data_IF_760732266890
#
_entry.id   IF_760732266890
#
_cell.length_a   1.000
_cell.length_b   1.000
_cell.length_c   1.000
_cell.angle_alpha   90.00
_cell.angle_beta   90.00
_cell.angle_gamma   90.00
#
_symmetry.space_group_name_H-M   'P 1'
#
loop_
_entity.id
_entity.type
_entity.pdbx_description
1 polymer ?
#
# COMPACT_ATOMS: atom_id res chain seq x y z
N UNK A 1 -20.24 20.39 25.90
CA UNK A 1 -19.52 21.13 25.97
C UNK A 1 -18.05 21.44 26.19
N UNK A 2 -17.22 21.69 24.96
CA UNK A 2 -16.03 21.55 25.82
C UNK A 2 -15.83 23.44 25.63
N UNK A 3 -14.89 23.58 26.43
CA UNK A 3 -14.47 25.04 27.07
C UNK A 3 -13.86 25.49 25.72
N UNK A 4 -14.13 26.35 25.02
CA UNK A 4 -13.55 27.20 24.00
C UNK A 4 -12.23 28.09 24.17
N UNK A 5 -12.31 28.18 25.07
CA UNK A 5 -10.97 29.04 26.20
C UNK A 5 -10.15 27.77 26.24
N UNK A 6 -9.95 26.79 26.66
CA UNK A 6 -9.29 25.94 27.42
C UNK A 6 -8.99 24.41 26.46
N UNK A 7 -10.16 24.53 25.59
CA UNK A 7 -10.28 22.92 24.85
C UNK A 7 -10.21 21.82 25.99
N UNK A 8 -9.94 20.89 25.49
CA UNK A 8 -10.15 19.46 26.59
C UNK A 8 -8.51 19.42 27.09
N UNK A 9 -8.64 18.81 28.11
CA UNK A 9 -7.48 18.60 28.90
C UNK A 9 -6.88 17.20 28.02
N UNK A 10 -5.32 17.72 28.60
CA UNK A 10 -4.78 16.18 28.03
C UNK A 10 -5.24 14.55 27.95
N UNK A 11 -5.93 14.95 29.33
CA UNK A 11 -5.99 13.15 30.27
C UNK A 11 -7.01 12.54 29.89
N UNK A 12 -8.11 13.39 29.18
CA UNK A 12 -9.68 13.07 28.56
C UNK A 12 -9.17 12.66 27.12
N UNK A 13 -8.20 13.83 26.19
CA UNK A 13 -8.00 13.30 24.94
C UNK A 13 -7.34 11.69 25.19
N UNK A 14 -6.59 10.98 25.89
CA UNK A 14 -5.57 10.26 25.91
C UNK A 14 -6.89 8.80 26.41
N UNK A 15 -7.69 9.31 27.40
CA UNK A 15 -8.53 8.41 27.24
C UNK A 15 -9.40 8.47 26.08
N UNK A 16 -9.91 8.93 25.57
CA UNK A 16 -10.51 8.99 24.01
C UNK A 16 -10.06 8.33 23.31
N UNK A 17 -8.24 8.45 22.97
CA UNK A 17 -7.61 7.46 21.86
C UNK A 17 -7.87 6.02 22.32
N UNK A 18 -7.57 6.20 23.80
CA UNK A 18 -7.50 4.44 24.43
C UNK A 18 -8.60 4.10 24.53
N UNK A 19 -9.74 4.62 23.88
CA UNK A 19 -11.62 3.78 23.60
C UNK A 19 -11.44 3.64 21.80
N UNK A 20 -10.16 4.34 21.50
CA UNK A 20 -10.23 4.03 19.84
C UNK A 20 -11.04 5.02 19.24
N UNK A 21 -11.88 6.42 20.15
CA UNK A 21 -12.82 7.26 19.01
C UNK A 21 -11.41 8.58 19.25
N UNK A 22 -10.60 7.97 17.97
CA UNK A 22 -9.82 8.91 17.55
C UNK A 22 -9.45 9.10 15.53
N UNK A 23 -9.35 9.90 15.72
CA UNK A 23 -9.49 10.12 13.47
C UNK A 23 -8.55 8.98 13.01
N UNK A 24 -8.02 8.13 13.43
CA UNK A 24 -7.37 6.46 12.97
C UNK A 24 -6.31 6.83 12.15
N UNK A 25 -5.38 6.42 11.76
CA UNK A 25 -4.29 6.63 11.21
C UNK A 25 -4.95 6.49 9.50
N UNK A 26 -4.61 7.45 8.96
CA UNK A 26 -3.98 7.39 7.40
C UNK A 26 -2.99 7.25 6.86
N UNK A 27 -2.38 5.88 7.33
CA UNK A 27 -1.00 5.26 6.93
C UNK A 27 -2.03 4.92 5.93
N UNK A 28 -0.76 4.70 4.62
CA UNK A 28 -1.09 4.29 3.93
C UNK A 28 -0.86 2.79 4.18
N UNK A 29 -1.62 1.21 4.45
CA UNK A 29 -1.58 0.09 4.83
C UNK A 29 0.04 -0.48 3.54
N UNK A 30 0.92 -0.24 4.25
CA UNK A 30 2.51 -0.99 3.35
C UNK A 30 2.14 -2.42 3.73
N UNK A 31 2.60 -3.09 2.87
CA UNK A 31 2.83 -4.80 3.26
C UNK A 31 3.45 -5.37 4.47
N UNK A 32 3.05 -6.05 5.10
CA UNK A 32 3.77 -6.33 6.41
C UNK A 32 5.01 -7.22 6.14
N UNK A 33 6.17 -7.12 6.78
CA UNK A 33 6.87 -7.95 6.14
C UNK A 33 6.86 -9.27 5.85
N UNK A 34 6.23 -10.20 6.93
CA UNK A 34 6.08 -11.57 6.64
C UNK A 34 5.05 -11.62 5.11
N UNK A 35 3.97 -10.88 4.46
CA UNK A 35 3.36 -10.82 3.49
C UNK A 35 4.34 -10.81 2.31
N UNK A 36 5.77 -9.74 2.64
CA UNK A 36 6.80 -9.59 1.49
C UNK A 36 7.23 -11.34 1.03
N UNK A 37 7.86 -11.73 2.33
CA UNK A 37 8.16 -12.97 1.83
C UNK A 37 7.62 -14.32 1.99
N UNK A 38 6.23 -13.82 1.87
CA UNK A 38 5.31 -14.97 1.22
C UNK A 38 5.21 -14.87 0.01
N UNK A 39 4.98 -13.63 -0.44
CA UNK A 39 4.25 -12.75 -1.99
C UNK A 39 6.14 -13.28 -2.80
N UNK A 40 7.37 -13.50 -2.05
CA UNK A 40 8.54 -13.61 -2.46
C UNK A 40 8.80 -15.15 -2.98
N UNK A 41 8.57 -15.93 -2.03
CA UNK A 41 8.75 -17.22 -1.98
C UNK A 41 7.53 -18.40 -2.73
N UNK A 42 6.51 -17.97 -2.37
CA UNK A 42 5.22 -18.67 -2.59
C UNK A 42 4.78 -18.47 -4.12
N UNK A 43 5.68 -17.94 -5.21
CA UNK A 43 5.60 -18.15 -5.98
C UNK A 43 5.04 -19.53 -7.22
N UNK A 44 4.30 -19.55 -8.27
CA UNK A 44 4.32 -20.61 -8.89
C UNK A 44 5.38 -20.69 -9.57
N UNK A 45 6.44 -19.82 -10.07
CA UNK A 45 7.44 -19.92 -10.87
C UNK A 45 8.16 -21.11 -10.03
N UNK A 46 8.71 -21.05 -8.45
CA UNK A 46 9.44 -21.00 -7.58
C UNK A 46 8.51 -22.45 -6.97
N UNK A 47 7.63 -22.48 -6.97
CA UNK A 47 7.05 -24.02 -6.94
C UNK A 47 7.16 -24.93 -7.92
N UNK A 48 7.51 -24.18 -9.33
CA UNK A 48 7.85 -25.48 -10.23
C UNK A 48 9.31 -25.99 -10.28
N UNK A 49 10.21 -24.96 -10.21
CA UNK A 49 11.44 -24.88 -9.76
C UNK A 49 11.81 -26.18 -8.07
N UNK A 50 10.98 -25.68 -7.34
CA UNK A 50 11.16 -27.19 -6.52
C UNK A 50 10.81 -28.05 -6.64
N UNK A 51 9.43 -28.51 -7.63
CA UNK A 51 9.26 -29.51 -8.57
C UNK A 51 10.40 -30.11 -8.96
N UNK A 52 10.97 -29.42 -10.04
CA UNK A 52 11.89 -29.92 -10.50
C UNK A 52 13.05 -30.33 -9.84
N UNK A 53 13.49 -29.57 -9.11
CA UNK A 53 14.78 -29.55 -7.69
C UNK A 53 14.24 -31.22 -7.14
N UNK A 54 13.31 -31.81 -6.60
CA UNK A 54 12.47 -32.71 -6.15
C UNK A 54 12.65 -33.72 -7.29
N UNK A 55 12.32 -33.68 -8.25
CA UNK A 55 12.95 -35.01 -9.40
C UNK A 55 14.20 -35.04 -9.35
N UNK A 56 14.87 -34.21 -10.20
CA UNK A 56 16.58 -33.95 -10.50
C UNK A 56 17.28 -35.23 -9.17
N UNK A 57 17.07 -34.52 -8.02
CA UNK A 57 17.50 -35.26 -6.66
C UNK A 57 16.98 -36.55 -7.00
N UNK A 58 15.79 -37.11 -7.12
CA UNK A 58 15.33 -38.59 -7.05
C UNK A 58 15.63 -39.88 -7.99
N UNK A 59 16.28 -38.73 -9.29
CA UNK A 59 17.28 -39.44 -10.07
C UNK A 59 18.57 -39.49 -10.06
N UNK A 60 18.91 -38.80 -8.71
CA UNK A 60 20.38 -39.14 -8.42
C UNK A 60 21.73 -37.88 -9.12
N UNK A 61 20.96 -36.78 -9.90
CA UNK A 61 22.15 -35.78 -10.59
C UNK A 61 21.68 -34.76 -10.08
N UNK A 62 22.34 -34.82 -8.54
CA UNK A 62 22.88 -33.98 -7.89
C UNK A 62 23.68 -32.61 -8.53
N UNK A 63 24.74 -32.95 -9.30
CA UNK A 63 25.59 -31.78 -10.14
C UNK A 63 24.49 -30.88 -11.11
N UNK A 64 23.17 -31.36 -11.27
CA UNK A 64 22.31 -30.46 -11.92
C UNK A 64 21.48 -29.04 -11.36
N UNK A 65 21.45 -29.34 -9.97
CA UNK A 65 21.08 -28.77 -8.66
C UNK A 65 21.67 -27.27 -8.50
N UNK A 66 22.55 -26.88 -9.13
CA UNK A 66 22.97 -25.28 -9.47
C UNK A 66 21.87 -24.54 -9.93
N UNK A 67 21.26 -24.91 -10.33
CA UNK A 67 19.91 -23.59 -10.48
C UNK A 67 19.66 -23.09 -9.40
N UNK A 68 19.45 -24.30 -8.21
CA UNK A 68 18.48 -24.09 -6.96
C UNK A 68 19.34 -22.74 -6.09
N UNK A 69 20.58 -22.75 -6.55
CA UNK A 69 21.15 -21.05 -5.81
C UNK A 69 20.83 -20.03 -6.71
N UNK A 70 20.66 -20.22 -7.41
CA UNK A 70 20.33 -18.94 -8.66
C UNK A 70 18.88 -18.46 -7.65
N UNK A 71 18.14 -19.35 -7.96
CA UNK A 71 16.75 -19.18 -7.43
C UNK A 71 17.01 -19.06 -5.87
N UNK A 72 17.51 -19.40 -4.88
CA UNK A 72 17.77 -18.78 -3.82
C UNK A 72 18.68 -17.46 -3.71
N UNK A 73 19.42 -16.99 -4.41
CA UNK A 73 19.63 -15.70 -4.85
C UNK A 73 18.85 -14.79 -5.19
N UNK A 74 18.04 -14.70 -6.06
CA UNK A 74 16.69 -14.21 -6.27
C UNK A 74 15.91 -13.74 -5.85
N UNK A 75 15.56 -14.82 -4.89
CA UNK A 75 14.12 -14.65 -3.53
C UNK A 75 15.32 -13.45 -2.62
N UNK A 76 16.28 -14.26 -2.30
CA UNK A 76 17.15 -13.51 -1.49
C UNK A 76 17.30 -11.89 -1.95
N UNK A 77 18.01 -11.64 -2.99
CA UNK A 77 17.74 -10.03 -3.61
C UNK A 77 15.99 -9.38 -3.90
N UNK A 78 15.51 -10.17 -4.25
CA UNK A 78 13.83 -9.37 -4.11
C UNK A 78 13.67 -9.13 -2.74
N UNK A 79 13.40 -10.04 -1.74
CA UNK A 79 12.95 -9.74 -0.20
C UNK A 79 13.77 -8.27 0.32
N UNK A 80 15.38 -8.61 -0.43
CA UNK A 80 15.73 -7.39 0.12
C UNK A 80 15.16 -5.84 -0.54
N UNK A 81 15.21 -5.93 -1.69
CA UNK A 81 14.66 -4.91 -2.49
C UNK A 81 13.89 -4.41 -2.00
N UNK A 82 12.58 -5.45 -1.76
CA UNK A 82 11.10 -5.18 -1.45
C UNK A 82 11.22 -4.33 -0.19
N UNK A 83 11.83 -5.05 1.39
CA UNK A 83 11.91 -4.69 2.61
C UNK A 83 12.77 -3.07 2.26
N UNK A 84 13.60 -2.51 1.38
CA UNK A 84 14.87 -1.40 1.21
C UNK A 84 13.40 -0.82 0.71
N UNK A 85 12.76 -0.58 -0.03
CA UNK A 85 11.55 -0.43 -0.65
C UNK A 85 10.98 0.23 0.40
N UNK A 86 10.54 -0.47 0.97
CA UNK A 86 9.17 -0.49 2.41
C UNK A 86 9.48 0.57 3.59
N UNK A 87 10.88 0.36 3.96
CA UNK A 87 11.39 1.39 4.90
C UNK A 87 11.87 2.39 4.60
N UNK A 88 11.98 2.65 3.10
CA UNK A 88 11.87 4.47 2.28
C UNK A 88 10.22 5.16 2.15
N UNK A 89 9.67 4.02 1.88
CA UNK A 89 7.95 4.61 1.62
C UNK A 89 7.46 4.58 3.42
N UNK A 90 8.26 3.91 4.28
CA UNK A 90 7.72 4.22 5.12
C UNK A 90 8.10 5.45 6.11
N UNK A 91 9.36 5.64 6.10
CA UNK A 91 10.13 6.98 6.24
C UNK A 91 9.25 8.49 5.70
N UNK A 92 9.12 8.33 4.31
CA UNK A 92 8.51 9.44 3.99
C UNK A 92 6.53 9.51 4.43
N UNK A 93 6.31 8.50 4.76
CA UNK A 93 5.06 8.77 5.25
C UNK A 93 4.71 9.39 6.21
N UNK A 94 5.78 9.13 7.03
CA UNK A 94 5.49 9.47 9.03
C UNK A 94 6.76 11.44 8.25
N UNK A 95 7.31 11.70 7.66
CA UNK A 95 7.85 12.88 7.50
C UNK A 95 6.12 14.07 6.42
N UNK A 96 5.50 13.19 6.03
CA UNK A 96 4.78 13.43 5.30
C UNK A 96 2.93 13.71 6.04
N UNK A 97 3.17 12.99 7.20
CA UNK A 97 1.96 12.88 7.86
C UNK A 97 1.35 14.39 8.46
N UNK A 98 0.39 14.45 7.70
CA UNK A 98 -0.42 16.00 8.47
C UNK A 98 -0.65 16.44 9.64
N UNK A 99 0.08 17.09 9.91
CA UNK A 99 -0.42 17.85 11.30
C UNK A 99 -1.56 19.09 11.59
N UNK A 100 -2.69 18.85 12.59
CA UNK A 100 -3.45 19.33 13.37
C UNK A 100 -3.06 20.30 14.10
N UNK A 101 -3.23 22.06 14.41
CA UNK A 101 -3.07 22.43 15.37
C UNK A 101 -4.44 22.38 16.62
N UNK A 102 -4.21 22.17 17.47
CA UNK A 102 -5.28 21.89 18.44
C UNK A 102 -5.41 22.52 19.95
N UNK A 103 -6.23 23.18 20.34
CA UNK A 103 -6.31 24.06 21.55
C UNK A 103 -5.99 22.81 22.75
N UNK A 104 -5.21 22.47 23.35
CA UNK A 104 -5.45 21.33 24.76
C UNK A 104 -4.62 22.17 25.89
N UNK A 105 -5.60 21.89 27.15
CA UNK A 105 -4.93 22.81 28.25
C UNK A 105 -4.94 24.08 28.20
N UNK A 106 -5.53 24.91 27.49
CA UNK A 106 -5.35 26.52 26.96
C UNK A 106 -4.19 26.98 26.02
N UNK A 107 -3.34 25.50 25.54
CA UNK A 107 -2.22 25.66 25.17
C UNK A 107 -2.45 25.39 23.54
N UNK A 108 -1.94 26.16 22.30
CA UNK A 108 -1.82 25.54 21.32
C UNK A 108 -0.87 24.60 21.40
N UNK A 109 -1.45 22.95 20.62
CA UNK A 109 -0.43 21.85 20.15
C UNK A 109 -0.98 21.26 19.11
N UNK A 110 -0.09 20.85 18.44
CA UNK A 110 0.44 20.38 17.55
C UNK A 110 0.50 18.64 16.99
N UNK A 111 -0.53 18.43 16.87
CA UNK A 111 -0.28 16.73 16.99
C UNK A 111 -0.31 16.14 15.24
N UNK A 112 -0.16 15.02 15.34
CA UNK A 112 -0.71 14.04 14.43
C UNK A 112 -1.88 14.18 14.04
N UNK A 113 -2.34 14.13 12.41
CA UNK A 113 -3.94 14.86 12.41
C UNK A 113 -4.58 12.61 12.96
N UNK A 114 -4.17 11.90 12.92
CA UNK A 114 -4.49 10.52 13.67
C UNK A 114 -4.81 10.77 15.52
N UNK A 115 -4.68 12.02 16.11
CA UNK A 115 -4.80 11.86 17.19
C UNK A 115 -5.86 13.21 17.61
N UNK A 116 -6.20 13.21 16.46
CA UNK A 116 -7.56 14.06 16.90
C UNK A 116 -8.95 13.22 17.42
N UNK A 117 -9.51 13.88 18.36
CA UNK A 117 -10.47 13.15 19.01
C UNK A 117 -11.90 14.31 19.07
N UNK A 118 -13.20 13.70 19.24
CA UNK A 118 -13.78 14.16 19.08
C UNK A 118 -14.23 15.12 20.50
N UNK A 119 -14.75 16.74 20.30
CA UNK A 119 -14.14 17.60 21.10
C UNK A 119 -13.22 18.05 21.36
N UNK A 120 -12.23 17.76 20.27
CA UNK A 120 -10.69 18.72 20.70
C UNK A 120 -11.47 20.32 19.61
N UNK A 121 -10.12 21.35 20.13
CA UNK A 121 -10.88 22.62 19.69
C UNK A 121 -9.48 22.30 18.47
N UNK A 122 -10.37 22.63 17.22
CA UNK A 122 -9.13 23.15 16.19
C UNK A 122 -8.79 24.57 15.78
N UNK A 123 -7.64 24.84 15.82
CA UNK A 123 -6.93 26.19 15.83
C UNK A 123 -7.08 26.52 14.06
N UNK A 124 -7.56 27.19 13.27
CA UNK A 124 -7.60 26.52 11.94
C UNK A 124 -7.13 28.72 11.47
N UNK A 125 -6.90 28.57 10.33
CA UNK A 125 -5.93 29.96 10.27
C UNK A 125 -5.73 29.48 8.25
N UNK A 126 -5.30 30.76 7.59
CA UNK A 126 -5.90 30.81 6.12
C UNK A 126 -4.38 29.42 5.65
N UNK A 127 -4.53 29.01 4.57
CA UNK A 127 -3.39 27.66 3.98
C UNK A 127 -3.27 26.48 4.92
N UNK A 128 -4.47 26.59 6.09
CA UNK A 128 -4.16 24.89 6.82
C UNK A 128 -5.55 24.36 6.48
N UNK A 129 -5.21 22.63 6.15
CA UNK A 129 -6.43 21.74 5.94
C UNK A 129 -7.50 21.62 7.20
N UNK A 130 -8.74 21.68 6.94
CA UNK A 130 -9.44 21.27 7.88
C UNK A 130 -9.33 19.39 7.98
N UNK A 131 -8.76 19.27 8.71
CA UNK A 131 -8.44 17.77 9.32
C UNK A 131 -9.08 16.65 10.02
N UNK A 132 -10.55 17.22 10.62
CA UNK A 132 -12.03 16.73 10.87
C UNK A 132 -12.81 17.34 10.43
N UNK A 133 -14.17 16.85 10.61
CA UNK A 133 -15.40 17.32 10.77
C UNK A 133 -15.72 17.79 12.02
N UNK A 134 -16.25 18.87 11.87
CA UNK A 134 -16.34 19.94 13.14
C UNK A 134 -17.24 21.40 12.71
N UNK A 135 -18.04 21.82 13.57
CA UNK A 135 -18.24 22.91 13.99
C UNK A 135 -18.22 24.25 14.40
N UNK A 136 -17.78 25.36 13.58
CA UNK A 136 -17.25 26.84 13.94
C UNK A 136 -17.81 27.43 14.93
N UNK A 137 -16.68 27.27 15.83
CA UNK A 137 -17.52 27.69 17.46
C UNK A 137 -17.03 29.53 17.28
N UNK A 138 -15.87 29.68 16.60
CA UNK A 138 -15.50 31.22 17.13
C UNK A 138 -15.04 32.13 15.65
N UNK A 139 -15.31 32.83 14.90
CA UNK A 139 -14.37 33.68 14.12
C UNK A 139 -14.91 33.43 13.06
N UNK A 140 -15.01 33.62 11.58
CA UNK A 140 -14.79 33.63 10.28
C UNK A 140 -14.05 33.02 9.03
N UNK A 141 -14.19 31.86 8.52
CA UNK A 141 -13.50 31.22 7.41
C UNK A 141 -14.09 31.48 5.93
N UNK A 142 -13.07 31.55 5.19
CA UNK A 142 -13.56 31.45 3.45
C UNK A 142 -12.45 30.49 3.41
N UNK A 143 -13.36 29.16 2.95
CA UNK A 143 -13.37 27.58 3.04
C UNK A 143 -13.40 27.22 1.51
N UNK A 144 -12.30 26.92 0.87
CA UNK A 144 -12.35 25.90 -0.09
C UNK A 144 -12.62 24.13 -0.24
N UNK A 145 -13.53 23.83 -0.87
CA UNK A 145 -14.49 22.77 -0.49
C UNK A 145 -14.56 21.65 -1.83
N UNK A 146 -13.84 22.36 -2.77
CA UNK A 146 -13.74 22.11 -4.24
C UNK A 146 -13.49 20.65 -4.14
N UNK A 147 -12.30 19.85 -3.46
CA UNK A 147 -12.08 18.49 -3.65
C UNK A 147 -12.95 17.66 -2.90
N UNK A 148 -14.57 18.05 -2.50
CA UNK A 148 -15.24 17.47 -1.53
C UNK A 148 -16.46 17.58 -2.59
N UNK A 149 -16.79 18.58 -3.38
CA UNK A 149 -17.97 19.06 -4.36
C UNK A 149 -17.63 19.27 -5.07
N UNK A 150 -16.05 19.22 -6.19
CA UNK A 150 -15.73 19.60 -7.52
C UNK A 150 -16.29 20.95 -7.73
N UNK A 151 -16.48 21.85 -6.78
CA UNK A 151 -17.19 23.40 -7.05
C UNK A 151 -15.88 24.19 -6.32
N UNK A 152 -15.64 25.32 -7.20
CA UNK A 152 -14.23 25.89 -6.99
C UNK A 152 -14.75 27.39 -6.71
N UNK A 153 -15.88 27.32 -5.61
CA UNK A 153 -16.52 28.19 -5.62
C UNK A 153 -16.01 28.13 -3.84
N UNK A 154 -15.55 29.71 -3.20
CA UNK A 154 -15.30 29.42 -1.84
C UNK A 154 -16.67 29.82 -1.15
N UNK A 155 -16.31 28.93 0.20
CA UNK A 155 -17.74 29.02 0.90
C UNK A 155 -17.02 29.92 2.64
N UNK A 156 -17.87 30.94 2.61
CA UNK A 156 -18.31 31.55 4.11
C UNK A 156 -18.95 31.08 5.23
N UNK A 157 -17.22 30.25 5.97
CA UNK A 157 -18.19 29.89 7.55
C UNK A 157 -18.15 30.88 8.70
N UNK A 158 -19.47 30.66 9.32
CA UNK A 158 -19.63 31.73 10.41
C UNK A 158 -19.81 31.08 11.48
N UNK A 159 -20.00 31.00 12.86
CA UNK A 159 -20.13 30.48 14.06
C UNK A 159 -21.54 29.47 13.82
N UNK A 160 -21.68 28.23 14.15
CA UNK A 160 -22.33 27.46 13.97
C UNK A 160 -22.65 26.65 12.72
N UNK A 161 -21.70 26.92 11.43
CA UNK A 161 -21.79 25.82 10.29
C UNK A 161 -20.67 25.16 10.19
N UNK A 162 -21.07 24.12 10.00
CA UNK A 162 -20.48 22.49 9.57
C UNK A 162 -18.85 23.13 8.82
N UNK A 163 -18.00 22.40 9.24
CA UNK A 163 -17.26 22.02 8.28
C UNK A 163 -16.39 20.50 8.26
N UNK A 164 -16.30 20.50 6.64
CA UNK A 164 -15.58 19.06 6.45
C UNK A 164 -14.03 18.72 6.39
N UNK A 165 -13.78 18.09 6.72
CA UNK A 165 -12.38 17.27 6.62
C UNK A 165 -12.12 17.48 5.16
N UNK A 166 -10.92 17.58 4.93
CA UNK A 166 -10.41 17.64 3.78
C UNK A 166 -10.75 19.04 2.65
N UNK A 167 -11.16 19.42 3.46
CA UNK A 167 -11.24 21.10 2.83
C UNK A 167 -9.86 21.85 3.14
N UNK A 168 -10.12 23.35 2.31
CA UNK A 168 -8.60 23.92 2.95
C UNK A 168 -9.17 25.62 3.23
N UNK A 169 -8.82 26.26 4.33
CA UNK A 169 -8.99 27.38 4.81
C UNK A 169 -8.24 28.75 3.40
N UNK A 170 -8.66 28.99 2.96
CA UNK A 170 -8.89 30.38 2.27
C UNK A 170 -8.12 31.46 2.72
N UNK A 171 -9.23 31.84 3.78
CA UNK A 171 -9.01 33.31 3.84
C UNK A 171 -9.43 33.20 5.89
N UNK A 172 -9.41 33.89 6.67
CA UNK A 172 -9.55 33.75 7.83
C UNK A 172 -8.95 33.13 9.13
N UNK A 173 -9.46 33.69 9.99
CA UNK A 173 -8.96 32.37 11.24
C UNK A 173 -10.22 32.47 12.08
N UNK A 174 -9.82 31.16 13.06
CA UNK A 174 -11.22 30.79 13.31
C UNK A 174 -11.09 29.09 14.63
N UNK A 175 -11.88 29.06 15.89
CA UNK A 175 -11.87 27.79 16.05
C UNK A 175 -13.34 27.39 16.06
N UNK A 176 -12.57 25.56 16.19
CA UNK A 176 -13.78 24.71 15.57
C UNK A 176 -13.82 24.14 16.54
N UNK A 177 -15.20 23.36 17.30
CA UNK A 177 -15.22 21.92 17.84
C UNK A 177 -15.20 20.73 17.09
N UNK A 178 -14.32 19.60 17.16
CA UNK A 178 -14.36 18.21 16.46
C UNK A 178 -15.66 17.74 16.38
N UNK A 179 -16.50 17.48 15.74
CA UNK A 179 -18.04 16.38 16.03
C UNK A 179 -17.60 15.10 15.39
N UNK A 180 -16.94 14.81 14.37
CA UNK A 180 -16.75 13.23 14.12
C UNK A 180 -15.42 13.47 13.56
N UNK A 181 -14.81 11.59 13.35
CA UNK A 181 -13.30 11.69 13.29
C UNK A 181 -13.40 10.48 12.54
N UNK A 182 -12.42 10.12 12.02
CA UNK A 182 -11.92 8.39 11.83
C UNK A 182 -13.00 8.26 10.16
N UNK A 183 -13.39 7.30 10.16
CA UNK A 183 -14.73 6.97 9.76
C UNK A 183 -15.77 7.48 9.70
N UNK A 184 -16.40 8.09 10.34
CA UNK A 184 -17.46 8.73 10.40
C UNK A 184 -17.10 10.39 9.52
N UNK A 185 -16.01 10.32 9.49
CA UNK A 185 -15.67 11.81 8.87
C UNK A 185 -16.14 11.98 7.84
N UNK A 186 -16.71 12.96 7.15
CA UNK A 186 -17.23 12.79 5.33
C UNK A 186 -16.64 13.16 4.31
N UNK A 187 -15.34 13.16 4.24
CA UNK A 187 -14.51 12.76 3.22
C UNK A 187 -13.45 11.24 3.05
N UNK A 188 -14.37 10.70 4.57
CA UNK A 188 -13.72 9.10 4.57
C UNK A 188 -15.04 8.62 4.04
N UNK A 189 -16.33 8.97 4.24
CA UNK A 189 -17.46 8.27 3.96
C UNK A 189 -17.69 8.53 2.28
N UNK A 190 -17.12 9.77 1.26
CA UNK A 190 -17.17 9.70 -0.17
C UNK A 190 -15.97 8.61 -0.77
N UNK A 191 -14.63 8.51 0.25
CA UNK A 191 -13.67 7.63 -0.18
C UNK A 191 -14.40 6.65 -0.10
N UNK A 192 -14.98 5.93 1.04
CA UNK A 192 -15.55 4.46 1.17
C UNK A 192 -16.28 3.74 -0.22
N UNK A 193 -17.28 5.09 -0.33
CA UNK A 193 -18.03 4.97 -1.71
C UNK A 193 -17.25 4.84 -3.08
N UNK A 194 -16.46 5.54 -3.05
CA UNK A 194 -15.28 5.20 -4.39
C UNK A 194 -14.42 4.16 -4.40
N UNK A 195 -14.02 3.56 -3.15
CA UNK A 195 -13.07 2.57 -2.95
C UNK A 195 -13.32 1.02 -3.29
N UNK A 196 -14.29 1.28 -4.26
CA UNK A 196 -14.48 -0.24 -5.08
C UNK A 196 -13.15 -0.16 -5.90
N UNK A 197 -12.15 -1.25 -5.49
CA UNK A 197 -10.87 -1.24 -6.66
C UNK A 197 -11.12 -1.31 -7.75
N UNK A 198 -11.58 -1.03 -8.97
CA UNK A 198 -11.75 -1.25 -10.26
C UNK A 198 -10.03 -2.00 -10.15
N UNK A 199 -10.08 -3.01 -10.44
CA UNK A 199 -8.74 -3.57 -10.73
C UNK A 199 -8.23 -2.84 -12.30
N UNK A 200 -7.56 -1.87 -12.92
CA UNK A 200 -7.05 -1.39 -13.34
C UNK A 200 -6.57 -2.26 -14.47
N UNK A 201 -7.10 -2.76 -15.18
CA UNK A 201 -6.33 -3.79 -16.45
C UNK A 201 -5.56 -2.42 -16.84
N UNK A 202 -4.03 -2.33 -16.87
CA UNK A 202 -3.36 -1.52 -17.67
C UNK A 202 -3.27 -2.49 -18.77
N UNK A 203 -3.83 -1.97 -19.98
CA UNK A 203 -3.52 -2.23 -21.24
C UNK A 203 -2.11 -3.36 -21.71
N UNK A 204 -1.60 -2.43 -21.14
CA UNK A 204 -0.04 -2.73 -21.66
C UNK A 204 0.19 -3.99 -20.52
N UNK A 205 -0.44 -4.30 -19.23
CA UNK A 205 -0.24 -5.88 -18.92
C UNK A 205 -0.88 -6.29 -19.46
N UNK A 206 -2.24 -6.40 -20.17
CA UNK A 206 -3.06 -7.24 -20.90
C UNK A 206 -1.72 -7.99 -22.10
N UNK A 207 -1.64 -6.78 -22.45
CA UNK A 207 -0.96 -7.25 -23.91
C UNK A 207 0.37 -8.06 -23.36
N UNK A 208 1.41 -7.53 -22.52
CA UNK A 208 2.26 -8.40 -22.00
C UNK A 208 1.66 -9.70 -21.61
N UNK A 209 0.90 -10.00 -21.17
CA UNK A 209 0.09 -11.39 -20.90
C UNK A 209 0.08 -12.03 -21.44
N UNK A 210 -0.93 -11.60 -22.70
CA UNK A 210 -0.95 -12.03 -23.68
C UNK A 210 -0.10 -12.59 -24.21
N UNK A 211 1.06 -11.76 -24.93
CA UNK A 211 1.90 -12.40 -25.04
C UNK A 211 3.03 -13.61 -24.11
N UNK A 212 3.21 -13.26 -23.29
CA UNK A 212 4.03 -14.43 -22.47
C UNK A 212 2.48 -15.76 -22.17
N UNK A 213 1.40 -15.57 -22.72
CA UNK A 213 0.45 -16.81 -22.99
C UNK A 213 0.72 -17.67 -23.72
N UNK A 214 0.82 -16.46 -24.90
CA UNK A 214 0.88 -17.02 -26.25
C UNK A 214 2.35 -18.06 -26.89
N UNK A 215 3.65 -17.56 -25.94
CA UNK A 215 4.78 -18.04 -25.59
C UNK A 215 4.85 -19.70 -25.39
N UNK A 216 4.21 -19.18 -23.95
CA UNK A 216 3.61 -20.52 -22.72
C UNK A 216 3.44 -21.54 -23.86
N UNK A 217 2.27 -21.49 -24.49
CA UNK A 217 1.33 -22.56 -25.45
C UNK A 217 2.28 -22.99 -26.47
N UNK A 218 2.83 -21.99 -26.84
CA UNK A 218 4.20 -22.26 -28.15
C UNK A 218 5.35 -23.56 -27.54
N UNK A 219 5.89 -22.97 -26.33
CA UNK A 219 6.51 -23.83 -25.87
C UNK A 219 6.67 -25.44 -25.64
N UNK A 220 5.26 -25.50 -25.00
CA UNK A 220 4.94 -26.81 -24.38
C UNK A 220 4.73 -28.16 -25.35
N UNK A 221 3.94 -27.99 -26.32
CA UNK A 221 4.67 -28.48 -27.54
C UNK A 221 5.88 -29.28 -28.01
N UNK A 222 6.55 -27.58 -28.51
CA UNK A 222 8.51 -28.07 -28.65
C UNK A 222 9.11 -28.91 -27.43
N UNK A 223 9.04 -28.44 -26.15
CA UNK A 223 9.15 -29.46 -24.90
C UNK A 223 8.86 -30.56 -25.24
N UNK A 224 7.39 -31.35 -25.61
CA UNK A 224 7.01 -32.32 -25.45
C UNK A 224 7.70 -33.27 -26.79
N UNK A 225 7.66 -32.42 -27.42
CA UNK A 225 8.49 -32.80 -28.63
C UNK A 225 9.69 -33.21 -28.56
N UNK A 226 10.75 -32.56 -27.96
CA UNK A 226 12.01 -32.87 -27.83
C UNK A 226 12.17 -33.95 -26.72
N UNK A 227 10.97 -34.23 -25.39
CA UNK A 227 10.80 -35.22 -24.19
C UNK A 227 10.77 -36.49 -25.43
N UNK A 228 9.81 -36.43 -26.22
CA UNK A 228 9.68 -37.93 -26.68
C UNK A 228 10.47 -38.12 -27.40
N UNK A 229 11.32 -37.00 -28.28
CA UNK A 229 12.36 -37.38 -28.91
C UNK A 229 13.72 -38.10 -28.05
N UNK A 230 14.12 -37.37 -27.15
CA UNK A 230 15.20 -37.86 -26.19
C UNK A 230 14.62 -39.28 -25.45
N UNK A 231 13.34 -39.20 -24.95
CA UNK A 231 13.05 -40.90 -24.57
C UNK A 231 12.94 -42.38 -25.66
N UNK A 232 12.69 -41.79 -26.71
CA UNK A 232 12.14 -42.65 -27.44
C UNK A 232 13.37 -43.18 -28.74
N UNK A 233 13.78 -41.58 -29.42
CA UNK A 233 14.93 -42.02 -30.16
C UNK A 233 16.27 -42.17 -29.87
N UNK A 234 16.70 -40.71 -28.92
CA UNK A 234 17.95 -41.70 -28.17
C UNK A 234 18.48 -42.44 -27.64
N UNK A 235 17.15 -42.89 -26.49
CA UNK A 235 17.67 -44.19 -25.63
C UNK A 235 18.37 -43.73 -24.36
N UNK A 236 18.78 -42.38 -24.43
CA UNK A 236 19.45 -41.95 -23.57
C UNK A 236 18.85 -41.85 -21.84
N UNK A 237 19.77 -42.00 -21.18
CA UNK A 237 19.18 -42.04 -19.53
C UNK A 237 18.50 -41.07 -19.02
N UNK A 238 17.44 -41.31 -18.30
CA UNK A 238 16.40 -40.59 -17.93
C UNK A 238 17.11 -39.00 -17.58
N UNK A 239 18.23 -39.32 -17.03
CA UNK A 239 18.95 -38.03 -16.59
C UNK A 239 19.22 -36.94 -17.39
N UNK A 240 19.47 -37.26 -18.52
CA UNK A 240 19.51 -36.59 -20.31
C UNK A 240 18.31 -35.83 -20.37
N UNK A 241 17.44 -36.21 -20.27
CA UNK A 241 15.78 -35.59 -20.50
C UNK A 241 15.36 -34.43 -19.30
N UNK A 242 15.98 -34.88 -18.28
CA UNK A 242 15.59 -33.52 -17.25
C UNK A 242 16.96 -32.85 -16.99
N UNK A 243 17.65 -32.82 -17.98
CA UNK A 243 18.77 -32.01 -18.43
C UNK A 243 18.77 -30.42 -19.46
N UNK A 244 17.55 -31.84 -20.79
CA UNK A 244 17.26 -30.55 -21.92
C UNK A 244 16.20 -29.40 -20.97
N UNK A 245 15.10 -29.34 -19.91
CA UNK A 245 14.46 -28.52 -19.74
C UNK A 245 15.31 -27.35 -18.80
N UNK A 246 16.85 -27.48 -18.65
CA UNK A 246 17.27 -26.85 -17.07
C UNK A 246 18.17 -26.23 -18.44
N UNK A 247 18.97 -26.59 -19.39
CA UNK A 247 19.64 -26.18 -19.89
C UNK A 247 19.73 -25.02 -21.06
N UNK A 248 18.00 -24.71 -21.31
CA UNK A 248 17.54 -24.09 -22.52
C UNK A 248 17.27 -22.74 -21.69
N UNK A 249 17.73 -22.22 -20.79
CA UNK A 249 17.13 -21.20 -19.73
C UNK A 249 18.77 -20.35 -19.95
N UNK A 250 19.78 -20.61 -20.26
CA UNK A 250 20.94 -20.60 -19.55
C UNK A 250 22.22 -20.64 -20.45
N UNK A 251 22.44 -20.33 -21.52
CA UNK A 251 23.59 -20.30 -22.34
C UNK A 251 23.79 -20.97 -24.05
N UNK A 252 23.89 -19.72 -24.69
CA UNK A 252 24.50 -20.10 -25.60
C UNK A 252 25.65 -20.65 -26.28
N UNK A 253 26.44 -21.51 -25.35
CA UNK A 253 27.67 -22.02 -25.02
C UNK A 253 27.24 -23.72 -25.80
N UNK A 254 27.83 -24.03 -27.01
CA UNK A 254 27.69 -25.04 -26.95
C UNK A 254 29.06 -26.03 -25.85
N UNK A 255 28.27 -26.99 -24.54
CA UNK A 255 29.20 -28.29 -24.54
C UNK A 255 29.89 -29.12 -24.99
N UNK A 256 31.22 -28.68 -25.39
CA UNK A 256 32.25 -30.47 -25.74
C UNK A 256 32.10 -30.82 -24.97
#
# INVERSE_FOLDING_TARGET
MTDIQKGLSQSEADEKIRRGECNGSFSVKSKSVGRIFADNIFTLFNLINVIIAVLVALVGAYRNMLFMGVILCNIAIGIFQEIRSKRIIDRLSVISAPKAHLLRDGEETILPVSDIVPGDIMLLSAGRQICADGTLVQGALDVDESLLTGESETVTKRPGDVLYSGSFVVSGSARAEVTKVGAEAYANSISASAKKPKKRHSEMMSAINSIISVISVCILPFALILFTKALFVAREELQYCCLLYTCDAADDTPCV
#
